data_IF_144934179941
#
_entry.id   IF_144934179941
#
_cell.length_a   1.000
_cell.length_b   1.000
_cell.length_c   1.000
_cell.angle_alpha   90.00
_cell.angle_beta   90.00
_cell.angle_gamma   90.00
#
_symmetry.space_group_name_H-M   'P 1'
#
loop_
_entity.id
_entity.type
_entity.pdbx_description
1 polymer ?
#
# COMPACT_ATOMS: atom_id res chain seq x y z
N UNK A 1 9.07 -24.76 27.13
CA UNK A 1 7.87 -23.20 27.51
C UNK A 1 6.58 -23.94 27.82
N UNK A 2 6.09 -22.85 27.98
CA UNK A 2 4.27 -22.61 27.73
C UNK A 2 4.25 -22.11 26.33
N UNK A 3 2.54 -22.05 26.03
CA UNK A 3 2.49 -21.74 24.78
C UNK A 3 2.56 -20.20 24.69
N UNK A 4 2.27 -19.12 25.93
CA UNK A 4 2.18 -18.03 25.63
C UNK A 4 3.86 -17.41 25.79
N UNK A 5 4.89 -18.26 26.10
CA UNK A 5 6.74 -18.26 26.11
C UNK A 5 6.71 -18.50 24.65
N UNK A 6 6.49 -19.58 23.85
CA UNK A 6 6.82 -19.62 22.74
C UNK A 6 6.08 -18.43 21.86
N UNK A 7 5.08 -18.36 21.67
CA UNK A 7 4.71 -17.22 20.99
C UNK A 7 5.57 -15.76 21.32
N UNK A 8 5.88 -15.11 22.35
CA UNK A 8 6.45 -13.89 22.78
C UNK A 8 8.22 -14.73 22.13
N UNK A 9 8.74 -15.48 22.58
CA UNK A 9 9.98 -15.65 21.23
C UNK A 9 9.47 -15.77 19.89
N UNK A 10 8.35 -15.98 19.63
CA UNK A 10 8.28 -16.42 17.87
C UNK A 10 7.88 -14.61 17.34
N UNK A 11 7.50 -13.87 18.34
CA UNK A 11 7.35 -12.24 18.16
C UNK A 11 8.95 -11.65 18.17
N UNK A 12 9.68 -12.14 19.02
CA UNK A 12 11.53 -11.42 19.21
C UNK A 12 11.90 -12.12 17.87
N UNK A 13 11.86 -13.12 17.48
CA UNK A 13 12.39 -13.96 16.28
C UNK A 13 12.24 -13.45 14.82
N UNK A 14 10.88 -13.31 14.97
CA UNK A 14 10.69 -12.33 13.64
C UNK A 14 10.82 -11.04 13.41
N UNK A 15 10.71 -10.05 14.75
CA UNK A 15 11.57 -8.67 14.40
C UNK A 15 12.65 -8.91 14.51
N UNK A 16 13.36 -9.84 14.76
CA UNK A 16 15.02 -10.09 14.28
C UNK A 16 15.44 -10.08 13.26
N UNK A 17 14.13 -10.55 12.36
CA UNK A 17 14.25 -11.30 10.57
C UNK A 17 14.34 -10.67 9.62
N UNK A 18 14.57 -8.87 9.70
CA UNK A 18 14.39 -7.84 8.67
C UNK A 18 13.68 -7.93 7.50
N UNK A 19 12.39 -8.17 7.70
CA UNK A 19 11.33 -8.22 6.43
C UNK A 19 11.08 -7.02 5.76
N UNK A 20 10.60 -7.58 4.82
CA UNK A 20 10.91 -5.98 3.68
C UNK A 20 9.59 -6.61 2.71
N UNK A 21 8.87 -5.77 2.88
CA UNK A 21 7.67 -4.98 2.54
C UNK A 21 7.50 -5.39 0.56
N UNK A 22 6.75 -6.43 0.35
CA UNK A 22 6.30 -6.27 -1.29
C UNK A 22 5.07 -5.86 -1.88
N UNK A 23 4.18 -5.46 -0.82
CA UNK A 23 3.01 -4.43 -1.05
C UNK A 23 3.03 -3.55 -1.32
N UNK A 24 2.40 -2.80 -2.77
CA UNK A 24 2.57 -1.61 -3.08
C UNK A 24 1.13 -0.92 -2.90
N UNK A 25 0.46 0.36 -2.40
CA UNK A 25 -0.64 1.34 -2.82
C UNK A 25 -0.21 2.00 -3.70
N UNK A 26 -0.26 1.69 -4.99
CA UNK A 26 -0.32 2.58 -6.17
C UNK A 26 -1.28 4.07 -6.07
N UNK A 27 -2.44 3.61 -5.55
CA UNK A 27 -3.29 4.87 -5.48
C UNK A 27 -2.67 6.09 -4.15
N UNK A 28 -2.00 5.19 -3.39
CA UNK A 28 -1.61 5.90 -1.85
C UNK A 28 -0.24 6.30 -1.34
N UNK A 29 0.29 5.54 -2.27
CA UNK A 29 2.11 5.80 -2.76
C UNK A 29 2.94 4.89 -1.43
N UNK A 30 2.10 4.23 -0.45
CA UNK A 30 2.52 3.75 0.57
C UNK A 30 2.69 2.13 -0.03
N UNK A 31 3.94 1.39 0.90
CA UNK A 31 4.27 0.11 0.70
C UNK A 31 3.89 -0.51 1.89
N UNK A 32 2.91 -2.12 2.16
CA UNK A 32 2.77 -2.53 2.83
C UNK A 32 3.05 -4.29 3.37
N UNK A 33 2.86 -5.04 3.91
CA UNK A 33 2.64 -6.66 4.03
C UNK A 33 2.21 -7.19 3.28
N UNK A 34 2.65 -8.40 2.44
CA UNK A 34 1.75 -9.27 1.98
C UNK A 34 1.79 -10.29 2.93
N UNK A 35 1.63 -11.67 2.31
CA UNK A 35 1.60 -12.72 2.79
C UNK A 35 2.57 -13.37 2.70
N UNK A 36 2.96 -13.33 1.72
CA UNK A 36 4.23 -13.77 1.41
C UNK A 36 5.32 -13.38 2.02
N UNK A 37 5.45 -12.24 2.51
CA UNK A 37 6.66 -11.31 2.99
C UNK A 37 7.29 -11.71 4.20
N UNK A 38 5.78 -12.10 5.56
CA UNK A 38 6.35 -12.86 6.35
C UNK A 38 5.65 -14.50 6.97
N UNK A 39 4.86 -14.97 5.73
CA UNK A 39 4.59 -16.61 6.05
C UNK A 39 5.60 -17.27 6.16
N UNK A 40 6.46 -17.42 5.41
CA UNK A 40 8.01 -18.50 5.16
C UNK A 40 8.59 -18.30 6.61
N UNK A 41 8.53 -16.99 7.01
CA UNK A 41 9.50 -16.91 8.27
C UNK A 41 8.97 -17.26 9.46
N UNK A 42 7.59 -16.75 9.04
CA UNK A 42 6.66 -17.16 10.62
C UNK A 42 6.66 -18.90 10.96
N UNK A 43 6.28 -19.36 9.52
CA UNK A 43 6.42 -21.01 9.63
C UNK A 43 7.49 -21.87 10.40
N UNK A 44 8.91 -21.31 9.89
CA UNK A 44 10.18 -21.43 10.10
C UNK A 44 10.47 -21.27 11.30
N UNK A 45 9.60 -20.28 12.10
CA UNK A 45 10.01 -20.08 13.72
C UNK A 45 9.33 -20.82 14.33
N UNK A 46 7.83 -20.93 14.17
CA UNK A 46 6.86 -22.00 14.63
C UNK A 46 7.21 -23.16 14.72
N UNK A 47 7.80 -23.40 13.38
CA UNK A 47 8.44 -25.24 13.48
C UNK A 47 9.52 -25.03 14.42
N UNK A 48 10.45 -24.02 14.50
CA UNK A 48 11.50 -24.36 15.73
C UNK A 48 11.38 -24.41 17.21
N UNK A 49 10.23 -23.56 17.32
CA UNK A 49 9.39 -23.88 18.43
C UNK A 49 8.11 -24.61 19.08
N UNK A 50 8.32 -25.59 18.19
CA UNK A 50 7.08 -26.59 17.77
C UNK A 50 5.63 -26.05 18.27
N UNK A 51 5.13 -24.73 18.05
CA UNK A 51 4.13 -24.55 17.32
C UNK A 51 3.35 -24.45 16.24
N UNK A 52 2.00 -24.76 15.84
CA UNK A 52 1.46 -24.68 14.80
C UNK A 52 0.48 -23.59 14.84
N UNK A 53 0.24 -22.64 13.98
CA UNK A 53 -1.12 -21.49 13.60
C UNK A 53 -2.04 -22.12 12.67
N UNK A 54 -3.42 -22.53 13.13
CA UNK A 54 -4.62 -22.59 12.45
C UNK A 54 -5.79 -21.62 12.01
N UNK A 55 -5.93 -21.40 10.72
CA UNK A 55 -7.04 -20.14 10.32
C UNK A 55 -8.28 -21.16 10.00
N UNK A 56 -9.74 -20.72 10.66
CA UNK A 56 -11.01 -21.03 10.09
C UNK A 56 -11.20 -19.74 9.79
N UNK A 57 -12.59 -19.77 9.36
CA UNK A 57 -13.24 -18.29 8.48
C UNK A 57 -14.62 -18.84 8.84
N UNK A 58 -15.57 -18.45 9.73
CA UNK A 58 -16.99 -18.37 10.13
C UNK A 58 -17.76 -17.42 9.22
N UNK A 59 -18.70 -17.15 9.48
CA UNK A 59 -20.11 -16.12 9.00
C UNK A 59 -19.19 -14.76 9.70
N UNK A 60 -19.21 -14.79 11.37
CA UNK A 60 -19.11 -14.26 12.55
C UNK A 60 -17.88 -13.57 12.31
N UNK A 61 -16.80 -14.71 12.16
CA UNK A 61 -15.07 -14.15 12.59
C UNK A 61 -14.75 -15.58 11.86
N UNK A 62 -13.02 -14.57 11.42
CA UNK A 62 -11.99 -15.06 11.53
C UNK A 62 -11.16 -15.53 12.62
N UNK A 63 -10.95 -16.77 12.82
CA UNK A 63 -10.49 -17.55 13.84
C UNK A 63 -8.96 -17.71 13.58
N UNK A 64 -7.65 -17.52 14.39
CA UNK A 64 -6.55 -18.19 14.33
C UNK A 64 -6.47 -18.63 15.97
N UNK A 65 -5.46 -20.12 15.73
CA UNK A 65 -5.59 -20.85 16.49
C UNK A 65 -3.66 -21.03 16.49
N UNK A 66 -3.05 -20.97 17.89
CA UNK A 66 -1.52 -21.18 18.10
C UNK A 66 -1.76 -21.91 19.19
N UNK A 67 -1.31 -23.18 18.65
CA UNK A 67 -0.93 -24.33 19.43
C UNK A 67 0.01 -25.19 19.32
N UNK A 68 0.50 -25.14 20.30
CA UNK A 68 1.65 -26.44 21.19
C UNK A 68 1.04 -27.69 20.73
N UNK A 69 2.30 -27.93 19.75
CA UNK A 69 2.36 -29.10 18.64
C UNK A 69 2.76 -30.44 19.84
N UNK A 70 3.38 -30.04 20.83
CA UNK A 70 3.41 -31.50 21.83
C UNK A 70 2.32 -31.15 22.71
N UNK A 71 1.43 -30.16 22.70
CA UNK A 71 0.40 -30.28 23.58
C UNK A 71 -1.11 -30.02 23.07
N UNK A 72 -1.75 -29.98 22.56
CA UNK A 72 -2.65 -29.56 21.54
C UNK A 72 -3.77 -28.86 22.63
N UNK A 73 -3.74 -29.04 23.87
CA UNK A 73 -4.50 -28.14 24.93
C UNK A 73 -4.09 -27.25 25.41
N UNK A 74 -2.75 -26.94 25.37
CA UNK A 74 -2.51 -25.52 25.06
C UNK A 74 -2.31 -24.72 24.35
N UNK A 75 -3.11 -23.80 23.92
CA UNK A 75 -3.55 -22.77 22.82
C UNK A 75 -4.05 -21.88 23.15
N UNK A 76 -3.58 -21.01 22.15
CA UNK A 76 -4.65 -19.49 21.95
C UNK A 76 -4.93 -19.01 20.80
N UNK A 77 -6.16 -18.39 21.05
CA UNK A 77 -7.67 -18.37 20.05
C UNK A 77 -7.62 -16.47 19.52
N UNK A 78 -6.95 -15.85 18.94
CA UNK A 78 -7.54 -14.93 18.34
C UNK A 78 -8.71 -14.93 17.32
N UNK A 79 -9.31 -13.58 17.46
CA UNK A 79 -10.45 -13.61 16.35
C UNK A 79 -10.75 -11.93 15.88
N UNK A 80 -11.40 -11.85 14.70
CA UNK A 80 -11.05 -10.93 13.98
C UNK A 80 -12.89 -10.84 13.44
N UNK A 81 -13.10 -9.89 13.40
CA UNK A 81 -14.68 -9.58 13.21
C UNK A 81 -14.96 -9.68 11.96
N UNK A 82 -15.61 -10.35 10.78
CA UNK A 82 -16.10 -10.65 9.87
C UNK A 82 -16.68 -9.34 9.59
N UNK A 83 -16.41 -8.87 7.60
CA UNK A 83 -17.52 -7.96 7.51
C UNK A 83 -17.45 -7.87 6.00
N UNK A 84 -18.79 -8.11 5.28
CA UNK A 84 -18.46 -8.40 4.09
C UNK A 84 -18.29 -7.32 3.36
N UNK A 85 -16.70 -7.23 1.99
CA UNK A 85 -16.73 -6.40 1.24
C UNK A 85 -17.27 -6.78 0.10
N UNK A 86 -17.66 -6.05 -1.02
CA UNK A 86 -18.04 -6.23 -2.78
C UNK A 86 -17.03 -5.29 -3.26
N UNK A 87 -16.22 -6.04 -3.92
CA UNK A 87 -15.32 -5.36 -4.92
C UNK A 87 -15.99 -5.71 -6.66
N UNK A 88 -16.06 -4.32 -7.08
CA UNK A 88 -16.70 -4.02 -8.16
C UNK A 88 -16.13 -4.93 -9.75
N UNK A 89 -17.27 -5.70 -10.28
CA UNK A 89 -16.62 -6.53 -11.00
C UNK A 89 -16.04 -8.23 -10.38
N UNK A 90 -16.31 -8.23 -9.20
CA UNK A 90 -15.76 -9.61 -9.13
C UNK A 90 -17.00 -10.74 -8.72
N UNK A 91 -16.82 -11.56 -8.86
CA UNK A 91 -18.21 -12.80 -8.83
C UNK A 91 -18.76 -12.98 -6.94
N UNK A 92 -18.86 -13.93 -6.07
CA UNK A 92 -19.27 -13.83 -4.99
C UNK A 92 -18.07 -14.55 -4.16
N UNK A 93 -18.04 -15.50 -4.71
CA UNK A 93 -16.45 -16.39 -4.44
C UNK A 93 -14.87 -16.10 -4.61
N UNK A 94 -15.18 -14.85 -5.21
CA UNK A 94 -13.70 -14.08 -5.39
C UNK A 94 -13.77 -12.93 -4.16
N UNK A 95 -15.10 -12.21 -4.11
CA UNK A 95 -15.06 -11.19 -2.82
C UNK A 95 -14.74 -12.33 -1.87
N UNK A 96 -15.34 -13.27 -1.15
CA UNK A 96 -15.30 -14.42 -0.28
C UNK A 96 -13.56 -14.44 -0.27
N UNK A 97 -12.77 -14.88 -1.63
CA UNK A 97 -11.39 -14.75 -1.03
C UNK A 97 -10.34 -13.50 -0.72
N UNK A 98 -11.34 -12.69 -1.28
CA UNK A 98 -10.13 -11.55 -1.19
C UNK A 98 -10.56 -11.27 0.88
N UNK A 99 -11.37 -11.15 0.69
CA UNK A 99 -12.08 -11.08 2.39
C UNK A 99 -11.11 -12.20 3.06
N UNK A 100 -11.07 -13.20 2.98
CA UNK A 100 -10.92 -14.26 3.75
C UNK A 100 -8.37 -14.15 3.73
N UNK A 101 -8.37 -13.80 2.43
CA UNK A 101 -7.25 -13.33 2.46
C UNK A 101 -6.42 -12.58 2.87
N UNK A 102 -7.47 -10.87 3.38
CA UNK A 102 -7.36 -9.97 4.58
C UNK A 102 -7.58 -10.09 5.53
N UNK A 103 -8.60 -11.24 5.79
CA UNK A 103 -8.73 -11.56 7.29
C UNK A 103 -7.26 -12.38 7.82
N UNK A 104 -6.91 -13.24 7.14
CA UNK A 104 -5.52 -14.08 7.48
C UNK A 104 -4.40 -12.63 7.82
N UNK A 105 -4.21 -12.03 6.99
CA UNK A 105 -3.16 -10.92 7.27
C UNK A 105 -3.52 -10.34 8.77
N UNK A 106 -4.59 -9.88 8.80
CA UNK A 106 -4.72 -9.40 10.03
C UNK A 106 -4.50 -10.22 11.16
N UNK A 107 -5.01 -11.66 11.08
CA UNK A 107 -4.66 -12.47 11.90
C UNK A 107 -3.46 -12.22 12.31
N UNK A 108 -2.68 -12.78 11.20
CA UNK A 108 -1.37 -12.66 11.56
C UNK A 108 -0.48 -11.41 12.20
N UNK A 109 -1.13 -10.38 11.28
CA UNK A 109 -0.36 -8.83 12.21
C UNK A 109 -0.87 -9.06 14.00
N UNK A 110 -1.56 -9.12 14.09
CA UNK A 110 -2.46 -8.96 15.27
C UNK A 110 -1.69 -10.25 15.96
N UNK A 111 -1.32 -11.39 15.96
CA UNK A 111 -0.76 -12.88 16.17
C UNK A 111 0.71 -12.20 16.91
N UNK A 112 1.40 -12.00 15.50
CA UNK A 112 3.19 -11.70 15.71
C UNK A 112 3.36 -10.21 15.97
N UNK A 113 2.67 -9.56 15.86
CA UNK A 113 3.11 -7.92 16.30
C UNK A 113 3.78 -7.05 15.56
N UNK A 114 3.27 -7.67 14.37
CA UNK A 114 3.53 -6.54 12.87
C UNK A 114 3.07 -5.48 12.96
N UNK A 115 3.65 -4.57 13.04
CA UNK A 115 3.21 -3.09 12.78
C UNK A 115 3.34 -2.67 11.23
N UNK A 116 2.35 -1.92 10.88
CA UNK A 116 2.42 -1.06 10.02
C UNK A 116 2.89 0.14 9.82
N UNK A 117 3.52 1.09 9.09
CA UNK A 117 3.50 2.86 9.27
C UNK A 117 2.00 3.27 9.54
N UNK A 118 1.23 3.64 10.49
CA UNK A 118 -0.15 4.59 11.04
C UNK A 118 0.06 5.34 9.70
N UNK A 119 0.08 5.01 8.43
CA UNK A 119 -0.20 6.47 7.39
C UNK A 119 -1.54 6.00 7.11
N UNK A 120 -3.12 5.48 7.99
CA UNK A 120 -4.24 6.04 7.55
C UNK A 120 -4.50 6.85 8.01
N UNK A 121 -3.92 7.86 9.08
CA UNK A 121 -4.15 9.26 9.71
C UNK A 121 -3.99 10.02 8.55
N UNK A 122 -3.16 9.92 7.36
CA UNK A 122 -3.07 10.74 6.62
C UNK A 122 -3.37 10.90 5.27
N UNK A 123 -4.54 10.35 5.33
CA UNK A 123 -5.24 9.46 3.70
C UNK A 123 -6.96 9.64 4.21
N UNK A 124 -7.41 10.19 5.52
CA UNK A 124 -8.81 10.02 5.86
C UNK A 124 -9.49 11.14 6.05
N UNK A 125 -8.43 12.97 6.16
CA UNK A 125 -9.29 14.25 5.89
C UNK A 125 -8.19 15.07 4.65
N UNK A 126 -7.58 14.64 3.90
CA UNK A 126 -6.46 15.48 3.54
C UNK A 126 -6.85 14.48 1.81
N UNK A 127 -7.78 15.41 0.49
CA UNK A 127 -7.16 15.70 -0.86
C UNK A 127 -5.76 14.58 -0.75
N UNK A 128 -5.54 14.00 -1.58
CA UNK A 128 -4.49 13.32 -2.43
C UNK A 128 -3.33 14.19 -2.35
N UNK A 129 -2.05 14.50 -1.51
CA UNK A 129 -1.34 14.57 -1.24
C UNK A 129 -0.13 14.09 -1.86
N UNK A 130 0.32 14.67 -3.21
CA UNK A 130 0.88 13.79 -3.79
C UNK A 130 2.21 13.83 -3.44
N UNK A 131 2.48 12.27 -3.03
CA UNK A 131 3.80 12.05 -2.81
C UNK A 131 4.31 10.48 -3.98
N UNK A 132 5.21 11.25 -4.77
CA UNK A 132 5.98 10.65 -5.50
C UNK A 132 6.27 11.45 -7.02
N UNK A 133 7.58 12.14 -6.23
CA UNK A 133 8.41 12.69 -8.20
C UNK A 133 7.55 14.37 -8.32
N UNK A 134 7.46 15.26 -7.78
CA UNK A 134 6.97 16.59 -8.30
C UNK A 134 7.78 17.17 -10.01
N UNK A 135 7.60 15.59 -10.64
CA UNK A 135 8.23 15.59 -11.94
C UNK A 135 7.20 15.00 -12.98
N UNK A 136 7.00 16.33 -14.42
CA UNK A 136 6.26 16.14 -15.28
C UNK A 136 6.09 14.68 -15.93
N UNK A 137 5.24 13.87 -16.39
CA UNK A 137 5.62 13.10 -17.11
C UNK A 137 5.71 13.31 -18.84
N UNK A 138 6.52 12.51 -19.15
CA UNK A 138 6.66 12.75 -20.39
C UNK A 138 5.41 13.28 -21.66
N UNK A 139 4.24 12.77 -21.05
CA UNK A 139 2.94 12.76 -21.96
C UNK A 139 2.79 14.19 -21.92
N UNK A 140 2.73 14.80 -20.61
CA UNK A 140 2.05 16.10 -19.98
C UNK A 140 3.12 17.24 -20.54
N UNK A 141 4.71 16.85 -20.39
CA UNK A 141 5.10 17.49 -21.12
C UNK A 141 5.07 17.82 -22.89
N UNK A 142 4.52 16.50 -23.46
CA UNK A 142 4.14 16.20 -24.96
C UNK A 142 3.16 17.41 -25.16
N UNK A 143 1.81 17.06 -24.16
CA UNK A 143 0.85 18.08 -24.44
C UNK A 143 1.26 19.70 -24.22
N UNK A 144 1.61 20.18 -23.27
CA UNK A 144 1.75 21.18 -23.30
C UNK A 144 2.29 22.09 -24.35
N UNK A 145 3.48 21.31 -25.11
CA UNK A 145 4.38 21.81 -26.27
C UNK A 145 3.36 21.37 -27.81
N UNK A 146 1.93 20.48 -27.48
CA UNK A 146 0.75 20.56 -28.59
C UNK A 146 0.41 21.20 -28.47
N UNK A 147 -0.31 21.89 -27.58
CA UNK A 147 -1.56 22.95 -26.96
C UNK A 147 -0.79 24.73 -27.49
N UNK A 148 0.36 24.00 -27.03
CA UNK A 148 1.25 26.14 -27.52
C UNK A 148 1.53 25.87 -29.15
N UNK A 149 2.34 24.72 -29.35
CA UNK A 149 2.12 24.79 -30.96
C UNK A 149 0.84 25.06 -32.00
N UNK A 150 -0.31 24.85 -31.55
CA UNK A 150 -1.42 25.11 -31.68
C UNK A 150 -1.99 26.27 -31.93
N UNK A 151 -1.27 27.25 -30.86
CA UNK A 151 -1.30 28.49 -31.09
C UNK A 151 -0.03 29.35 -31.38
N UNK A 152 0.33 28.48 -32.56
CA UNK A 152 1.59 29.38 -33.39
C UNK A 152 3.03 29.45 -32.29
N UNK A 153 3.42 28.88 -31.14
CA UNK A 153 4.51 29.02 -30.27
C UNK A 153 5.21 27.78 -29.99
N UNK A 154 6.23 27.99 -30.63
CA UNK A 154 7.55 26.83 -31.32
C UNK A 154 7.96 26.39 -29.31
N UNK A 155 8.48 24.76 -29.42
CA UNK A 155 8.74 24.39 -27.97
C UNK A 155 10.07 25.10 -27.24
N UNK A 156 10.73 25.87 -27.80
CA UNK A 156 11.79 26.31 -27.42
C UNK A 156 11.15 27.82 -26.75
N UNK A 157 10.07 28.75 -27.33
CA UNK A 157 9.87 29.31 -26.08
C UNK A 157 8.80 28.51 -25.41
N UNK A 158 8.33 27.89 -25.54
CA UNK A 158 7.39 27.62 -24.43
C UNK A 158 8.54 26.94 -22.98
N UNK A 159 9.17 26.89 -23.32
CA UNK A 159 10.57 26.12 -22.25
C UNK A 159 10.87 27.76 -21.85
N UNK A 160 11.51 28.33 -22.39
CA UNK A 160 11.87 29.90 -21.47
C UNK A 160 10.75 30.10 -21.25
N UNK A 161 9.68 30.53 -21.57
CA UNK A 161 8.72 31.32 -20.93
C UNK A 161 8.28 30.75 -19.88
N UNK A 162 8.08 29.23 -19.95
CA UNK A 162 7.43 28.78 -18.80
C UNK A 162 8.98 28.34 -17.58
N UNK A 163 9.85 28.40 -17.84
CA UNK A 163 10.76 28.42 -16.98
C UNK A 163 10.98 29.82 -16.27
N UNK A 164 10.95 31.18 -17.03
CA UNK A 164 11.04 32.26 -16.63
C UNK A 164 9.91 32.96 -15.66
N UNK A 165 8.65 32.38 -16.30
CA UNK A 165 7.53 32.21 -15.15
C UNK A 165 7.49 31.77 -13.72
N UNK A 166 8.05 30.76 -14.00
CA UNK A 166 7.83 29.80 -12.04
C UNK A 166 9.48 29.55 -12.01
N UNK A 167 10.11 30.22 -12.15
CA UNK A 167 11.54 29.93 -11.63
C UNK A 167 11.86 28.63 -12.19
N UNK A 168 11.93 27.79 -12.77
CA UNK A 168 12.37 26.71 -12.66
C UNK A 168 13.49 26.30 -13.85
N UNK A 169 14.36 25.40 -13.51
CA UNK A 169 15.37 24.89 -14.24
C UNK A 169 15.13 24.24 -15.69
N UNK A 170 14.22 23.26 -14.77
CA UNK A 170 13.36 22.38 -16.19
C UNK A 170 11.77 22.39 -16.41
N UNK A 171 11.71 21.80 -17.43
CA UNK A 171 10.11 21.88 -17.49
C UNK A 171 9.60 20.61 -17.30
N UNK A 172 10.34 19.85 -16.62
CA UNK A 172 9.57 18.83 -16.33
C UNK A 172 9.49 19.41 -14.61
N UNK A 173 10.27 19.68 -13.99
CA UNK A 173 10.09 20.15 -12.73
C UNK A 173 8.76 21.40 -12.20
N UNK A 174 8.06 21.20 -13.36
CA UNK A 174 6.75 21.99 -13.26
C UNK A 174 5.46 21.13 -12.03
N UNK A 175 5.13 22.13 -10.61
CA UNK A 175 3.98 21.62 -10.24
C UNK A 175 2.76 21.44 -10.91
N UNK A 176 1.96 20.46 -10.41
CA UNK A 176 0.39 20.69 -11.56
C UNK A 176 -0.22 21.53 -11.57
N UNK A 177 0.05 22.09 -10.69
CA UNK A 177 -0.89 23.60 -11.02
C UNK A 177 0.00 24.58 -12.05
N UNK A 178 1.49 24.34 -12.03
CA UNK A 178 2.27 25.65 -12.92
C UNK A 178 1.68 24.63 -14.60
N UNK A 179 1.35 23.64 -14.11
CA UNK A 179 1.52 22.69 -15.74
C UNK A 179 -0.30 23.42 -16.18
N UNK A 180 -1.24 22.98 -15.13
CA UNK A 180 -2.82 23.38 -15.62
C UNK A 180 -2.43 24.95 -16.11
N UNK A 181 -2.30 25.84 -15.12
CA UNK A 181 -2.13 26.94 -15.92
C UNK A 181 -1.54 27.33 -16.54
N UNK A 182 -0.34 26.81 -17.39
CA UNK A 182 0.59 27.12 -18.32
C UNK A 182 -0.49 26.43 -19.42
N UNK A 183 -0.72 25.28 -19.62
CA UNK A 183 -1.82 25.05 -20.36
C UNK A 183 -3.29 25.58 -20.41
N UNK A 184 -3.86 26.09 -19.78
CA UNK A 184 -4.87 27.27 -19.73
C UNK A 184 -4.32 28.27 -20.34
N UNK A 185 -3.35 29.21 -20.46
CA UNK A 185 -2.52 30.28 -20.54
C UNK A 185 -2.63 30.56 -22.29
N UNK A 186 -1.84 29.27 -22.54
CA UNK A 186 -2.13 28.48 -24.15
C UNK A 186 -3.33 28.21 -24.32
N UNK A 187 -3.97 27.93 -23.86
CA UNK A 187 -5.78 27.42 -24.65
C UNK A 187 -6.20 29.08 -24.64
N UNK A 188 -6.34 29.51 -23.97
CA UNK A 188 -6.86 31.30 -24.31
C UNK A 188 -6.17 31.81 -25.08
N UNK A 189 -5.28 31.92 -25.69
CA UNK A 189 -4.15 32.20 -26.51
C UNK A 189 -4.82 31.54 -28.36
N UNK A 190 -6.06 30.95 -27.86
CA UNK A 190 -6.22 30.06 -28.83
C UNK A 190 -7.63 30.94 -29.58
N UNK A 191 -7.95 32.17 -29.23
CA UNK A 191 -9.03 32.99 -29.21
C UNK A 191 -8.38 34.28 -30.66
#
# INVERSE_FOLDING_TARGET
MNIYKKLAEARVKLQEAELKKSGLNKFAGYEYFELSDFLPKINEINKELGICTVISFGAEYAIMMIIDVDKPEDSIELKSPMKEATLKGCHPIQNLGAIQSYQRRYLYMAAYEIVENDMLDATTGNEPVGGKDNKLSEAQVNRLFAIAKSVGIDNKKVKQHVLTKYGTTEINTLTKQQYDEACEGYEKLKK
#
